data_IF_198195956745
#
_entry.id   IF_198195956745
#
_cell.length_a   1.000
_cell.length_b   1.000
_cell.length_c   1.000
_cell.angle_alpha   90.00
_cell.angle_beta   90.00
_cell.angle_gamma   90.00
#
_symmetry.space_group_name_H-M   'P 1'
#
loop_
_entity.id
_entity.type
_entity.pdbx_description
1 polymer ?
#
# COMPACT_ATOMS: atom_id res chain seq x y z
N UNK A 1 -16.58 -4.61 29.75
CA UNK A 1 -16.61 -3.54 31.00
C UNK A 1 -15.42 -2.15 30.28
N UNK A 2 -16.64 -1.33 31.17
CA UNK A 2 -15.59 0.18 30.19
C UNK A 2 -14.38 0.84 30.96
N UNK A 3 -13.60 -0.01 30.23
CA UNK A 3 -11.67 0.50 30.81
C UNK A 3 -11.63 1.87 30.79
N UNK A 4 -10.91 2.45 32.00
CA UNK A 4 -10.50 3.64 32.28
C UNK A 4 -9.49 4.31 31.44
N UNK A 5 -9.18 3.35 30.48
CA UNK A 5 -7.67 4.25 29.20
C UNK A 5 -8.70 4.43 27.89
N UNK A 6 -8.58 5.32 27.89
CA UNK A 6 -8.78 6.31 26.81
C UNK A 6 -8.45 5.50 25.27
N UNK A 7 -7.18 5.48 25.05
CA UNK A 7 -6.38 5.51 24.16
C UNK A 7 -5.37 4.10 23.88
N UNK A 8 -5.25 3.52 23.00
CA UNK A 8 -3.97 2.10 23.18
C UNK A 8 -3.58 2.27 21.90
N UNK A 9 -2.70 2.08 21.50
CA UNK A 9 -1.77 1.99 20.15
C UNK A 9 -0.69 0.50 20.71
N UNK A 10 -1.32 -0.71 19.46
CA UNK A 10 -0.26 -1.75 19.15
C UNK A 10 0.58 -1.29 18.12
N UNK A 11 2.32 -1.31 18.40
CA UNK A 11 3.13 -1.55 17.31
C UNK A 11 3.47 -2.88 17.08
N UNK A 12 3.02 -3.20 16.33
CA UNK A 12 3.40 -4.83 15.68
C UNK A 12 3.02 -5.85 16.73
N UNK A 13 2.13 -5.81 17.37
CA UNK A 13 1.44 -6.52 18.29
C UNK A 13 1.98 -8.39 18.20
N UNK A 14 2.81 -8.81 19.13
CA UNK A 14 3.35 -9.98 19.19
C UNK A 14 2.42 -11.02 18.61
N UNK A 15 3.18 -11.98 17.53
CA UNK A 15 2.27 -13.48 17.39
C UNK A 15 2.10 -14.29 17.98
N UNK A 16 3.55 -14.92 18.08
CA UNK A 16 3.74 -16.11 18.89
C UNK A 16 3.32 -15.90 20.32
N UNK A 17 2.44 -16.82 21.01
CA UNK A 17 1.99 -17.08 22.18
C UNK A 17 0.70 -16.51 22.73
N UNK A 18 0.28 -15.06 21.74
CA UNK A 18 -0.61 -14.27 21.55
C UNK A 18 -1.63 -14.17 20.34
N UNK A 19 -1.17 -14.70 19.69
CA UNK A 19 -2.16 -14.80 18.37
C UNK A 19 -3.16 -15.98 18.77
N UNK A 20 -4.51 -15.45 18.10
CA UNK A 20 -5.50 -16.84 18.22
C UNK A 20 -5.91 -17.21 19.92
N UNK A 21 -5.75 -16.39 20.54
CA UNK A 21 -5.88 -17.02 22.20
C UNK A 21 -6.95 -16.34 22.55
N UNK A 22 -7.72 -16.09 23.91
CA UNK A 22 -8.50 -15.78 24.47
C UNK A 22 -8.34 -14.11 24.53
N UNK A 23 -9.42 -13.41 24.23
CA UNK A 23 -9.36 -12.03 24.73
C UNK A 23 -8.44 -11.42 25.86
N UNK A 24 -8.64 -12.45 27.23
CA UNK A 24 -7.95 -12.22 27.90
C UNK A 24 -6.55 -11.92 28.24
N UNK A 25 -6.07 -12.93 27.21
CA UNK A 25 -4.59 -12.92 26.59
C UNK A 25 -3.77 -11.98 25.35
N UNK A 26 -4.92 -11.50 24.60
CA UNK A 26 -3.99 -10.42 23.75
C UNK A 26 -4.47 -9.68 23.79
N UNK A 27 -3.90 -8.32 23.35
CA UNK A 27 -4.76 -6.92 22.57
C UNK A 27 -5.84 -7.53 22.17
N UNK A 28 -7.12 -6.55 22.63
CA UNK A 28 -7.91 -6.78 22.33
C UNK A 28 -8.92 -5.17 22.19
N UNK A 29 -9.73 -5.26 21.51
CA UNK A 29 -11.12 -3.94 21.25
C UNK A 29 -10.92 -3.20 22.80
N UNK A 30 -11.57 -4.57 23.76
CA UNK A 30 -11.70 -3.94 25.21
C UNK A 30 -10.94 -3.63 25.99
N UNK A 31 -9.58 -3.70 25.76
CA UNK A 31 -8.72 -2.94 26.51
C UNK A 31 -8.46 -1.44 26.98
N UNK A 32 -9.44 -0.46 25.86
CA UNK A 32 -9.27 0.76 25.98
C UNK A 32 -10.72 1.05 25.07
N UNK A 33 -11.17 2.66 25.29
CA UNK A 33 -12.28 3.16 24.69
C UNK A 33 -11.99 3.04 23.24
N UNK A 34 -10.57 2.95 22.74
CA UNK A 34 -10.33 3.09 21.36
C UNK A 34 -8.88 3.06 21.25
N UNK A 35 -8.22 1.71 20.27
CA UNK A 35 -7.43 0.79 20.14
C UNK A 35 -6.73 0.79 18.63
N UNK A 36 -6.19 1.55 18.11
CA UNK A 36 -5.50 1.46 17.06
C UNK A 36 -4.46 0.45 17.08
N UNK A 37 -3.89 -0.34 16.18
CA UNK A 37 -2.98 -1.11 15.68
C UNK A 37 -2.40 -0.71 13.79
N UNK A 38 -1.09 -1.06 14.28
CA UNK A 38 -0.24 -0.88 13.19
C UNK A 38 0.46 -2.53 12.80
N UNK A 39 -0.06 -3.20 11.89
CA UNK A 39 0.82 -4.67 11.67
C UNK A 39 1.51 -4.47 10.67
N UNK A 40 2.95 -4.57 10.48
CA UNK A 40 4.51 -4.59 9.70
C UNK A 40 4.85 -5.73 9.76
N UNK A 41 4.89 -6.88 10.25
CA UNK A 41 5.31 -8.13 10.52
C UNK A 41 4.31 -9.37 10.38
N UNK A 42 3.15 -9.18 9.80
CA UNK A 42 2.20 -10.37 9.96
C UNK A 42 2.52 -11.38 9.13
N UNK A 43 3.49 -12.36 9.44
CA UNK A 43 4.09 -13.34 8.40
C UNK A 43 3.99 -14.30 9.71
N UNK A 44 3.48 -15.52 8.75
CA UNK A 44 3.90 -16.76 9.69
C UNK A 44 4.71 -16.81 10.84
N UNK A 45 5.25 -16.77 11.75
CA UNK A 45 6.66 -17.17 12.72
C UNK A 45 7.54 -18.21 11.98
N UNK A 46 6.79 -19.53 11.15
CA UNK A 46 7.72 -20.43 10.42
C UNK A 46 8.14 -19.56 9.32
N UNK A 47 8.22 -18.42 8.74
CA UNK A 47 8.54 -17.79 7.67
C UNK A 47 9.12 -16.61 8.60
N UNK A 48 9.24 -16.69 10.26
CA UNK A 48 10.31 -15.39 10.66
C UNK A 48 9.32 -14.15 10.50
N UNK A 49 8.03 -14.15 10.65
CA UNK A 49 7.12 -13.18 10.92
C UNK A 49 6.67 -13.10 12.94
N UNK A 50 7.22 -11.77 13.13
CA UNK A 50 7.02 -11.78 14.76
C UNK A 50 5.64 -10.98 15.35
N UNK A 51 4.88 -9.99 14.36
CA UNK A 51 3.43 -9.68 14.35
C UNK A 51 2.76 -10.36 14.05
N UNK A 52 1.21 -9.98 14.82
CA UNK A 52 -0.22 -10.89 14.88
C UNK A 52 -0.46 -10.46 13.27
N UNK A 53 -1.46 -11.46 12.65
CA UNK A 53 -2.18 -11.27 11.41
C UNK A 53 -3.47 -11.16 11.91
N UNK A 54 -3.60 -11.39 13.00
CA UNK A 54 -5.11 -11.30 12.77
C UNK A 54 -5.34 -9.40 13.43
N UNK A 55 -6.65 -9.00 12.62
CA UNK A 55 -7.29 -7.48 13.96
C UNK A 55 -7.29 -8.00 15.37
N UNK A 56 -6.68 -6.64 15.90
CA UNK A 56 -7.14 -6.57 17.68
C UNK A 56 -7.47 -5.06 18.08
N UNK A 57 -7.58 -4.26 17.15
CA UNK A 57 -7.93 -2.69 17.00
C UNK A 57 -9.20 -2.62 17.00
N UNK A 58 -9.73 -1.51 17.48
CA UNK A 58 -10.90 -1.17 17.01
C UNK A 58 -10.65 -0.31 15.21
N UNK A 59 -9.42 -0.30 15.18
CA UNK A 59 -8.96 -0.13 13.91
C UNK A 59 -7.13 -0.66 13.50
N UNK A 60 -7.44 -1.07 12.33
CA UNK A 60 -6.24 -2.16 12.26
C UNK A 60 -5.42 -1.53 10.94
N UNK A 61 -4.36 -0.92 10.91
CA UNK A 61 -3.34 0.12 9.65
C UNK A 61 -2.61 -1.60 9.47
N UNK A 62 -2.36 -2.00 7.85
CA UNK A 62 -1.84 -2.91 6.94
C UNK A 62 -0.89 -2.01 6.07
N UNK A 63 0.26 -1.73 6.76
CA UNK A 63 1.02 -0.58 5.61
C UNK A 63 1.70 -1.93 4.52
N UNK A 64 1.60 -1.49 3.70
CA UNK A 64 2.46 -2.24 2.24
C UNK A 64 2.36 -3.96 3.06
N UNK A 65 0.58 -4.25 2.72
CA UNK A 65 0.26 -5.32 3.19
C UNK A 65 0.19 -6.01 4.73
N UNK A 66 1.06 -5.14 5.65
CA UNK A 66 1.32 -5.31 7.01
C UNK A 66 2.74 -7.16 7.05
N UNK A 67 3.21 -7.41 5.61
CA UNK A 67 3.53 -8.47 5.52
C UNK A 67 5.09 -8.39 5.66
N UNK A 68 5.74 -7.32 4.42
CA UNK A 68 7.07 -7.25 3.88
C UNK A 68 6.95 -5.69 3.87
N UNK A 69 7.83 -5.15 4.55
CA UNK A 69 7.98 -3.43 4.37
C UNK A 69 8.86 -2.96 3.49
N UNK A 70 8.92 -1.88 2.25
CA UNK A 70 9.80 -1.50 1.63
C UNK A 70 11.09 -1.51 1.99
N UNK A 71 12.13 -2.06 1.81
CA UNK A 71 13.73 -1.55 2.45
C UNK A 71 14.46 -2.75 3.16
N UNK A 72 13.28 -3.93 4.46
CA UNK A 72 13.96 -4.35 4.34
C UNK A 72 13.93 -6.03 3.84
N UNK A 73 14.17 -5.90 2.94
CA UNK A 73 14.39 -7.20 1.98
C UNK A 73 16.19 -7.05 1.78
N UNK A 74 16.95 -5.84 1.93
CA UNK A 74 18.04 -5.50 1.80
C UNK A 74 19.29 -6.57 2.28
N UNK A 75 20.12 -7.33 1.36
CA UNK A 75 21.15 -8.34 1.89
C UNK A 75 21.62 -7.75 3.33
N UNK A 76 21.40 -9.19 4.07
CA UNK A 76 22.54 -8.66 5.60
C UNK A 76 24.11 -8.02 4.94
N UNK A 77 24.43 -8.58 4.16
CA UNK A 77 25.97 -8.42 4.02
C UNK A 77 26.10 -6.89 3.30
N UNK A 78 25.08 -6.19 2.46
CA UNK A 78 25.12 -4.80 2.63
C UNK A 78 24.69 -3.99 3.27
N UNK A 79 23.82 -4.46 4.50
CA UNK A 79 23.56 -3.81 5.46
C UNK A 79 24.71 -3.64 6.92
N UNK A 80 25.88 -4.84 6.74
CA UNK A 80 26.81 -4.98 7.60
C UNK A 80 27.53 -4.08 7.27
N UNK A 81 27.71 -3.72 5.74
CA UNK A 81 29.09 -2.64 5.30
C UNK A 81 28.60 -1.42 5.51
N UNK A 82 26.99 -1.04 5.67
CA UNK A 82 26.81 0.38 5.90
C UNK A 82 26.82 0.91 7.58
N UNK A 83 26.89 0.32 8.62
CA UNK A 83 26.35 0.10 10.05
C UNK A 83 27.93 -0.29 10.89
N UNK A 84 28.76 0.06 11.50
CA UNK A 84 29.89 0.13 12.20
C UNK A 84 29.66 -1.23 13.77
N UNK A 85 28.00 -0.95 13.67
CA UNK A 85 28.01 -2.00 15.05
C UNK A 85 26.99 -3.16 14.97
N UNK A 86 27.94 -4.07 14.75
CA UNK A 86 27.57 -5.82 14.31
C UNK A 86 26.53 -6.19 14.92
N UNK A 87 26.23 -6.26 16.27
CA UNK A 87 25.51 -6.76 17.31
C UNK A 87 24.20 -6.16 17.12
N UNK A 88 23.69 -4.58 17.12
CA UNK A 88 22.47 -4.27 16.70
C UNK A 88 21.93 -4.38 15.32
N UNK A 89 22.83 -4.81 14.39
CA UNK A 89 22.72 -4.30 13.13
C UNK A 89 22.00 -5.94 12.25
N UNK A 90 22.51 -7.03 13.08
CA UNK A 90 21.43 -8.38 13.16
C UNK A 90 20.78 -8.25 13.35
N UNK A 91 20.43 -8.16 14.19
CA UNK A 91 18.66 -8.44 15.30
C UNK A 91 17.80 -7.28 14.28
N UNK A 92 18.41 -6.37 14.06
CA UNK A 92 17.68 -5.02 13.04
C UNK A 92 17.46 -5.74 11.62
N UNK A 93 18.58 -6.15 11.26
CA UNK A 93 17.97 -7.16 9.82
C UNK A 93 16.54 -8.23 10.22
N UNK A 94 17.35 -8.94 11.00
CA UNK A 94 15.70 -9.92 11.02
C UNK A 94 14.31 -9.22 11.43
N UNK A 95 14.59 -8.42 12.43
CA UNK A 95 13.48 -7.66 12.77
C UNK A 95 13.26 -6.41 11.92
N UNK A 96 13.73 -6.16 11.01
CA UNK A 96 13.33 -5.03 10.39
C UNK A 96 12.12 -4.70 9.69
N UNK A 97 11.26 -5.60 9.68
CA UNK A 97 9.76 -5.54 9.21
C UNK A 97 9.25 -5.29 10.49
N UNK A 98 9.38 -5.71 11.44
CA UNK A 98 8.45 -5.45 13.03
C UNK A 98 8.78 -4.35 13.34
N UNK A 99 10.11 -3.98 13.40
CA UNK A 99 10.64 -2.34 13.73
C UNK A 99 9.86 -1.09 12.86
N UNK A 100 9.16 -1.47 11.71
CA UNK A 100 8.50 -0.17 11.09
C UNK A 100 7.30 0.14 11.49
N UNK A 101 6.90 -0.41 12.56
CA UNK A 101 5.60 -0.19 12.94
C UNK A 101 6.30 1.07 13.98
N UNK A 102 7.10 1.10 14.61
CA UNK A 102 7.69 1.59 15.17
C UNK A 102 8.18 3.39 14.54
N UNK A 103 8.95 2.54 13.52
CA UNK A 103 9.50 3.57 12.58
C UNK A 103 8.50 4.55 12.19
N UNK A 104 7.20 4.20 11.64
CA UNK A 104 6.06 4.79 10.70
C UNK A 104 5.55 5.71 11.80
N UNK A 105 5.16 5.26 13.05
CA UNK A 105 4.85 6.20 14.30
C UNK A 105 5.24 7.43 14.74
N UNK A 106 6.60 6.77 14.82
CA UNK A 106 7.50 8.49 15.35
C UNK A 106 7.40 9.20 14.29
N UNK A 107 7.61 8.57 12.68
CA UNK A 107 7.18 9.84 11.69
C UNK A 107 6.07 10.22 12.12
N UNK A 108 5.04 10.05 11.98
CA UNK A 108 3.76 10.59 12.14
C UNK A 108 3.44 11.57 13.07
N UNK A 109 4.17 11.79 13.61
CA UNK A 109 3.80 12.71 15.15
C UNK A 109 4.00 13.70 14.50
N UNK A 110 4.66 14.55 13.52
CA UNK A 110 5.41 15.76 13.10
C UNK A 110 5.41 15.69 11.56
N UNK A 111 4.68 14.79 10.94
CA UNK A 111 4.45 14.78 9.67
C UNK A 111 3.52 15.78 8.88
N UNK A 112 3.82 16.01 7.65
CA UNK A 112 2.79 17.02 7.24
C UNK A 112 1.92 15.97 5.88
N UNK A 113 2.75 15.06 5.92
CA UNK A 113 1.99 13.62 5.14
C UNK A 113 0.94 12.91 6.45
N UNK A 114 -0.12 12.76 6.08
CA UNK A 114 -0.56 12.12 7.40
C UNK A 114 -0.72 10.47 7.40
N UNK A 115 0.27 9.71 6.88
CA UNK A 115 -0.12 8.43 6.93
C UNK A 115 -1.38 8.19 6.39
N UNK A 116 -2.48 8.36 5.66
CA UNK A 116 -3.57 8.21 5.24
C UNK A 116 -3.81 6.84 4.66
N UNK A 117 -4.34 6.07 5.09
CA UNK A 117 -5.37 4.69 5.45
C UNK A 117 -6.53 4.80 4.77
N UNK A 118 -7.09 3.57 3.89
CA UNK A 118 -8.14 3.31 2.80
C UNK A 118 -8.90 2.18 3.59
N UNK A 119 -10.36 2.36 4.01
CA UNK A 119 -10.92 1.32 4.52
C UNK A 119 -11.09 0.55 4.02
N UNK A 120 -10.43 -1.15 3.63
CA UNK A 120 -10.42 -2.19 2.50
C UNK A 120 -10.76 -3.48 3.07
N UNK A 121 -11.40 -4.66 2.46
CA UNK A 121 -11.47 -5.90 2.98
C UNK A 121 -10.14 -6.49 2.72
N UNK A 122 -9.47 -6.50 2.06
CA UNK A 122 -7.82 -6.92 1.49
C UNK A 122 -6.71 -5.98 1.16
N UNK A 123 -5.63 -6.11 0.80
CA UNK A 123 -5.03 -5.21 0.37
C UNK A 123 -4.86 -5.67 -1.05
N UNK A 124 -5.19 -6.45 -1.92
CA UNK A 124 -5.61 -6.72 -2.97
C UNK A 124 -6.41 -5.72 -3.92
N UNK A 125 -7.76 -5.46 -3.27
CA UNK A 125 -8.43 -4.57 -3.59
C UNK A 125 -8.49 -2.92 -3.03
N UNK A 126 -7.62 -2.56 -2.51
CA UNK A 126 -6.52 -1.18 -1.62
C UNK A 126 -5.48 -1.15 -2.88
N UNK A 127 -5.11 -2.06 -3.73
CA UNK A 127 -3.97 -2.06 -5.15
C UNK A 127 -4.92 -1.74 -6.29
N UNK A 128 -5.68 -2.46 -6.39
CA UNK A 128 -6.86 -2.00 -7.27
C UNK A 128 -7.42 -1.00 -7.36
N UNK A 129 -7.11 -0.13 -6.23
CA UNK A 129 -8.19 1.31 -6.47
C UNK A 129 -9.54 1.14 -6.11
N UNK A 130 -9.75 0.16 -5.70
CA UNK A 130 -11.49 -0.21 -5.29
C UNK A 130 -12.09 0.39 -4.03
N UNK A 131 -11.19 0.66 -3.37
CA UNK A 131 -11.48 1.03 -2.13
C UNK A 131 -10.75 3.01 -1.90
N UNK A 132 -11.13 3.51 -2.88
CA UNK A 132 -10.43 4.90 -2.81
C UNK A 132 -11.46 5.71 -3.71
N UNK A 133 -11.85 6.93 -3.81
CA UNK A 133 -11.65 7.72 -2.00
C UNK A 133 -12.35 6.94 -0.94
N UNK A 134 -11.78 7.78 0.41
CA UNK A 134 -12.12 7.45 1.53
C UNK A 134 -13.41 7.60 1.72
N UNK A 135 -14.62 7.09 2.13
CA UNK A 135 -15.87 6.90 2.47
C UNK A 135 -16.01 8.09 3.13
N UNK A 136 -17.75 8.60 3.36
CA UNK A 136 -18.15 9.22 4.21
C UNK A 136 -17.50 9.63 5.66
N UNK A 137 -17.17 8.04 6.30
CA UNK A 137 -16.78 8.49 7.53
C UNK A 137 -14.85 8.96 7.34
N UNK A 138 -14.60 8.79 6.31
CA UNK A 138 -13.36 9.78 6.41
C UNK A 138 -12.28 8.21 6.03
N UNK A 139 -10.81 8.85 6.08
CA UNK A 139 -9.68 7.88 5.99
C UNK A 139 -9.28 7.51 7.00
N UNK A 140 -8.72 6.75 7.20
CA UNK A 140 -7.61 5.94 8.61
C UNK A 140 -6.50 7.36 8.64
N UNK A 141 -5.66 7.36 9.74
CA UNK A 141 -4.72 8.20 9.82
C UNK A 141 -3.74 7.28 10.92
N UNK A 142 -2.48 6.79 10.03
CA UNK A 142 -1.88 5.35 10.99
C UNK A 142 -0.99 5.97 11.91
N UNK A 143 -1.23 5.80 13.25
CA UNK A 143 -0.03 6.48 14.11
C UNK A 143 -0.60 7.59 14.64
N UNK A 144 0.27 8.37 14.73
CA UNK A 144 -0.28 9.54 16.36
C UNK A 144 -1.35 9.93 16.16
N UNK A 145 -1.93 10.10 14.76
CA UNK A 145 -3.55 10.66 14.74
C UNK A 145 -4.84 9.78 14.17
N UNK A 146 -4.27 8.82 15.25
CA UNK A 146 -5.22 7.08 14.71
C UNK A 146 -6.43 7.71 15.75
N UNK A 147 -6.45 8.51 16.52
CA UNK A 147 -7.13 8.93 17.49
C UNK A 147 -8.63 9.64 16.55
N UNK A 148 -8.13 10.64 15.28
CA UNK A 148 -9.07 11.15 14.57
C UNK A 148 -9.76 10.32 13.57
N UNK A 149 -9.56 9.33 13.38
CA UNK A 149 -10.69 7.81 12.65
C UNK A 149 -11.62 7.71 13.08
N UNK A 150 -12.53 7.97 12.41
CA UNK A 150 -14.46 7.13 12.69
C UNK A 150 -14.54 5.79 12.24
N UNK A 151 -14.46 4.59 12.73
CA UNK A 151 -14.49 3.65 12.50
C UNK A 151 -15.94 3.38 12.77
N UNK A 152 -17.13 2.91 11.62
CA UNK A 152 -18.41 2.79 11.90
C UNK A 152 -18.68 2.54 13.01
N UNK A 153 -19.90 3.06 13.77
CA UNK A 153 -20.19 2.96 14.99
C UNK A 153 -20.64 1.38 15.57
N UNK A 154 -20.18 0.88 16.49
CA UNK A 154 -20.14 -0.49 17.11
C UNK A 154 -19.16 -1.45 15.94
N UNK A 155 -18.28 -0.93 15.29
CA UNK A 155 -17.21 -2.08 14.54
C UNK A 155 -15.84 -1.45 15.62
N UNK A 156 -15.26 -3.00 15.22
CA UNK A 156 -13.90 -3.01 16.06
C UNK A 156 -13.37 -3.82 14.44
N UNK A 157 -12.08 -4.04 14.45
CA UNK A 157 -11.61 -4.70 13.54
C UNK A 157 -11.42 -4.03 12.27
N UNK A 158 -11.51 -2.99 12.02
CA UNK A 158 -11.83 -2.34 10.97
C UNK A 158 -10.55 -2.36 9.89
N UNK A 159 -10.09 -2.75 9.13
CA UNK A 159 -8.99 -2.60 8.00
C UNK A 159 -8.56 -1.57 7.82
N UNK A 160 -7.59 -0.98 7.55
CA UNK A 160 -7.15 0.48 6.91
C UNK A 160 -5.71 -0.18 6.03
N UNK A 161 -5.55 -0.28 4.93
CA UNK A 161 -4.45 -0.37 3.48
C UNK A 161 -3.61 1.21 3.37
N UNK A 162 -2.61 0.96 3.38
CA UNK A 162 -1.58 2.04 2.68
C UNK A 162 -0.12 1.79 2.35
N UNK A 163 0.20 2.24 1.55
CA UNK A 163 1.64 1.86 0.80
C UNK A 163 2.25 3.13 1.63
N UNK A 164 3.69 2.60 1.84
CA UNK A 164 4.43 4.05 2.73
C UNK A 164 6.24 3.69 1.60
N UNK A 165 7.09 4.50 1.69
CA UNK A 165 8.29 4.24 1.14
C UNK A 165 8.83 3.02 2.48
N UNK A 166 10.58 2.94 1.25
CA UNK A 166 11.75 2.13 1.91
C UNK A 166 12.74 3.12 2.88
N UNK A 167 12.35 4.44 3.10
CA UNK A 167 13.53 5.26 3.63
C UNK A 167 12.56 6.58 3.85
N UNK A 168 12.96 6.84 5.34
CA UNK A 168 12.18 8.26 5.94
C UNK A 168 12.86 9.28 4.67
N UNK A 169 11.50 10.29 4.21
CA UNK A 169 10.13 9.94 5.37
C UNK A 169 9.52 8.77 4.08
N UNK A 170 8.97 7.97 5.56
CA UNK A 170 8.07 6.64 4.53
C UNK A 170 6.52 6.81 4.08
N UNK A 171 6.47 8.28 4.39
CA UNK A 171 4.54 8.64 4.31
C UNK A 171 4.93 8.61 2.98
N UNK A 172 3.50 8.34 2.00
CA UNK A 172 3.61 8.53 0.76
C UNK A 172 1.65 9.26 0.72
N UNK A 173 1.65 10.09 -0.44
CA UNK A 173 0.32 10.26 -0.87
C UNK A 173 -0.26 9.32 -2.09
N UNK A 174 -1.17 8.63 -2.01
CA UNK A 174 -1.86 8.02 -2.93
C UNK A 174 -2.61 8.63 -3.81
N UNK A 175 -2.66 8.21 -5.04
CA UNK A 175 -3.40 8.63 -6.19
C UNK A 175 -4.20 7.33 -6.81
N UNK A 176 -5.05 7.33 -6.93
CA UNK A 176 -5.97 5.94 -7.61
C UNK A 176 -5.89 7.10 -9.18
N UNK A 177 -5.69 5.73 -9.85
CA UNK A 177 -5.37 5.75 -11.49
C UNK A 177 -6.31 4.70 -12.02
N UNK A 178 -7.49 5.05 -13.13
CA UNK A 178 -8.38 4.30 -13.57
C UNK A 178 -8.43 4.21 -15.19
N UNK A 179 -7.76 3.19 -15.81
CA UNK A 179 -7.81 3.25 -17.25
C UNK A 179 -8.69 2.11 -17.82
N UNK A 180 -9.47 2.65 -19.02
CA UNK A 180 -10.32 2.05 -19.58
C UNK A 180 -9.93 2.18 -21.04
N UNK A 181 -9.78 0.97 -21.32
CA UNK A 181 -9.08 0.25 -22.73
C UNK A 181 -10.09 0.48 -23.77
N UNK A 182 -10.26 0.86 -24.93
CA UNK A 182 -11.16 0.93 -25.92
C UNK A 182 -11.25 -0.34 -26.57
N UNK A 183 -13.03 -0.42 -26.85
CA UNK A 183 -13.11 -1.59 -27.57
C UNK A 183 -13.55 -1.59 -29.09
N UNK A 184 -12.10 -0.98 -29.83
CA UNK A 184 -12.64 -0.98 -31.00
C UNK A 184 -11.71 -2.14 -32.24
N UNK A 185 -12.29 -2.32 -33.31
CA UNK A 185 -12.67 -3.87 -33.97
C UNK A 185 -11.42 -4.28 -34.34
N UNK A 186 -10.54 -3.25 -33.95
CA UNK A 186 -8.83 -3.90 -34.50
C UNK A 186 -8.31 -3.79 -33.50
N UNK A 187 -8.87 -3.80 -32.18
CA UNK A 187 -8.17 -4.48 -30.63
C UNK A 187 -7.73 -5.37 -30.46
N UNK A 188 -6.52 -5.91 -30.17
CA UNK A 188 -6.53 -7.42 -29.70
C UNK A 188 -6.04 -7.16 -28.29
N UNK A 189 -6.08 -8.21 -27.60
CA UNK A 189 -5.77 -8.28 -26.16
C UNK A 189 -3.67 -8.38 -26.59
N UNK A 190 -3.27 -7.55 -25.38
CA UNK A 190 -2.19 -7.11 -25.50
C UNK A 190 -1.36 -7.34 -24.02
N UNK A 191 0.34 -7.69 -24.07
CA UNK A 191 0.82 -7.93 -22.69
C UNK A 191 2.39 -6.53 -22.78
N UNK A 192 1.62 -6.03 -21.59
CA UNK A 192 3.15 -5.24 -20.89
C UNK A 192 2.86 -4.46 -20.13
N UNK A 193 3.91 -3.34 -19.99
CA UNK A 193 3.93 -2.60 -18.53
C UNK A 193 3.18 -1.25 -18.68
N UNK A 194 2.05 -0.95 -18.42
CA UNK A 194 1.62 0.42 -18.60
C UNK A 194 2.18 0.98 -17.61
N UNK A 195 3.07 2.03 -17.70
CA UNK A 195 2.89 3.73 -16.73
C UNK A 195 2.64 4.57 -16.84
N UNK A 196 2.14 5.35 -15.86
CA UNK A 196 1.73 6.53 -15.76
C UNK A 196 2.64 7.66 -15.13
N UNK A 197 2.59 9.16 -15.59
CA UNK A 197 3.23 10.24 -14.88
C UNK A 197 1.89 10.86 -15.16
N UNK A 198 1.90 11.87 -13.75
CA UNK A 198 1.03 12.71 -13.47
C UNK A 198 1.81 14.61 -12.93
N UNK A 199 0.66 14.96 -13.46
CA UNK A 199 1.39 16.62 -13.20
C UNK A 199 0.15 17.47 -12.81
N UNK A 200 0.75 18.35 -11.66
CA UNK A 200 -0.58 19.01 -10.85
C UNK A 200 0.05 20.46 -10.66
N UNK A 201 -0.23 21.37 -9.53
CA UNK A 201 0.12 22.16 -8.82
C UNK A 201 1.10 22.66 -8.59
N UNK A 202 1.28 21.18 -7.77
CA UNK A 202 2.05 21.16 -6.58
C UNK A 202 4.11 20.58 -6.51
N UNK A 203 3.71 19.79 -7.80
CA UNK A 203 4.57 19.24 -8.01
C UNK A 203 4.25 17.67 -9.73
N UNK A 204 5.37 16.72 -9.48
CA UNK A 204 4.93 15.59 -10.31
C UNK A 204 5.17 13.96 -10.07
N UNK A 205 4.33 13.35 -10.26
CA UNK A 205 4.81 12.30 -10.48
C UNK A 205 5.84 12.14 -11.50
N UNK A 206 6.83 11.24 -11.46
CA UNK A 206 7.79 10.84 -12.44
C UNK A 206 7.12 9.30 -13.49
N UNK A 207 7.35 8.86 -14.42
CA UNK A 207 6.74 7.77 -14.99
C UNK A 207 6.95 6.38 -13.95
N UNK A 208 5.96 6.11 -13.69
CA UNK A 208 5.88 4.91 -12.86
C UNK A 208 5.11 4.06 -13.36
N UNK A 209 6.08 2.39 -13.23
CA UNK A 209 4.79 1.41 -13.54
C UNK A 209 3.73 0.92 -12.73
N UNK A 210 2.92 0.85 -13.11
CA UNK A 210 0.90 0.54 -13.04
C UNK A 210 1.53 -1.15 -12.07
N UNK A 211 2.21 -1.41 -12.56
CA UNK A 211 3.14 -3.16 -11.88
C UNK A 211 4.07 -3.52 -11.63
N UNK A 212 4.28 -4.14 -11.51
CA UNK A 212 5.66 -4.60 -11.69
C UNK A 212 5.75 -6.60 -12.28
N UNK A 213 4.22 -6.50 -12.76
CA UNK A 213 4.38 -7.77 -13.80
C UNK A 213 3.52 -7.07 -15.35
N UNK A 214 3.70 -8.30 -15.92
CA UNK A 214 2.71 -7.71 -17.29
C UNK A 214 1.53 -8.05 -16.71
N UNK A 215 1.19 -6.86 -17.17
CA UNK A 215 -0.71 -6.33 -16.86
C UNK A 215 -1.00 -7.43 -18.64
N UNK A 216 -2.08 -8.08 -18.62
CA UNK A 216 -2.94 -8.38 -19.99
C UNK A 216 -4.41 -7.20 -19.73
N UNK A 217 -3.57 -6.54 -21.00
CA UNK A 217 -4.65 -5.50 -21.69
C UNK A 217 -5.64 -5.65 -22.69
N UNK A 218 -7.20 -6.03 -21.93
CA UNK A 218 -8.32 -6.73 -22.32
C UNK A 218 -9.02 -5.52 -23.22
N UNK A 219 -9.26 -5.73 -24.29
CA UNK A 219 -9.86 -4.43 -25.06
C UNK A 219 -11.64 -4.49 -24.40
N UNK A 220 -11.91 -3.10 -24.10
CA UNK A 220 -12.89 -3.13 -23.01
C UNK A 220 -13.10 -3.23 -21.86
N UNK A 221 -12.18 -3.34 -21.14
CA UNK A 221 -11.82 -3.38 -19.71
C UNK A 221 -11.26 -2.05 -18.98
N UNK A 222 -11.67 -2.18 -18.01
CA UNK A 222 -11.11 -1.05 -16.92
C UNK A 222 -10.00 -1.95 -15.94
N UNK A 223 -8.47 -1.31 -15.97
CA UNK A 223 -7.64 -1.62 -14.35
C UNK A 223 -7.88 -0.18 -13.91
N UNK A 224 -7.97 -0.59 -12.68
CA UNK A 224 -7.79 0.68 -11.53
C UNK A 224 -6.46 0.00 -10.61
N UNK A 225 -5.91 1.18 -10.24
CA UNK A 225 -4.17 0.86 -9.71
C UNK A 225 -4.08 1.77 -8.85
N UNK A 226 -3.62 1.76 -7.66
CA UNK A 226 -2.95 2.83 -6.38
C UNK A 226 -1.28 3.03 -6.69
N UNK A 227 -0.97 4.32 -7.28
CA UNK A 227 0.10 4.82 -7.35
C UNK A 227 0.42 5.43 -6.06
N UNK A 228 1.93 5.74 -5.87
CA UNK A 228 1.95 6.81 -4.65
C UNK A 228 3.07 8.29 -5.21
N UNK A 229 3.07 8.67 -4.45
CA UNK A 229 4.05 9.74 -4.24
C UNK A 229 4.77 10.45 -2.86
N UNK A 230 5.98 11.13 -2.89
CA UNK A 230 6.54 12.00 -2.16
C UNK A 230 5.99 13.15 -1.40
N UNK A 231 5.39 13.70 -2.60
CA UNK A 231 5.10 14.80 -2.40
C UNK A 231 3.39 15.16 -2.76
N UNK A 232 2.87 15.59 -2.48
CA UNK A 232 1.46 16.42 -2.97
C UNK A 232 1.51 16.90 -3.85
N UNK A 233 1.15 16.32 -5.18
CA UNK A 233 1.06 16.93 -6.42
C UNK A 233 -0.20 17.84 -6.21
N UNK A 234 -0.97 18.26 -5.34
CA UNK A 234 -1.82 19.33 -5.49
C UNK A 234 -3.29 18.75 -6.42
N UNK A 235 -3.57 19.80 -7.25
CA UNK A 235 -4.37 19.99 -8.23
C UNK A 235 -3.77 18.72 -10.11
N UNK A 236 -4.41 18.03 -9.80
CA UNK A 236 -3.77 17.20 -10.82
C UNK A 236 -4.09 17.79 -12.55
N UNK A 237 -3.05 18.60 -13.09
CA UNK A 237 -3.52 19.24 -14.78
C UNK A 237 -3.55 18.22 -15.74
N UNK A 238 -2.39 17.03 -15.80
CA UNK A 238 -2.43 16.10 -17.12
C UNK A 238 -1.97 15.06 -16.52
N UNK A 239 -2.36 13.91 -16.79
CA UNK A 239 -1.73 12.18 -16.30
C UNK A 239 -1.86 11.73 -18.11
N UNK A 240 -0.32 11.28 -18.04
CA UNK A 240 0.09 10.08 -19.18
C UNK A 240 0.08 9.24 -19.04
N UNK A 241 -0.15 8.28 -19.83
CA UNK A 241 -0.33 6.93 -19.76
C UNK A 241 0.50 6.06 -20.70
N UNK A 242 1.31 5.87 -20.57
CA UNK A 242 2.26 4.90 -21.33
C UNK A 242 2.09 3.52 -21.41
N UNK A 243 2.13 2.69 -22.59
CA UNK A 243 2.79 1.43 -22.23
C UNK A 243 3.64 0.49 -23.62
N UNK A 244 5.06 0.16 -22.60
CA UNK A 244 5.76 -0.86 -23.48
C UNK A 244 5.04 -2.31 -23.43
N UNK A 245 4.91 -2.72 -24.75
CA UNK A 245 5.27 -4.88 -25.02
C UNK A 245 6.49 -4.71 -23.87
N UNK A 246 6.47 -6.25 -23.68
CA UNK A 246 7.10 -6.58 -23.37
C UNK A 246 7.21 -8.13 -23.98
N UNK A 247 8.46 -8.44 -24.14
CA UNK A 247 9.19 -10.06 -25.35
C UNK A 247 8.94 -10.95 -24.07
N UNK A 248 8.70 -12.23 -24.38
CA UNK A 248 8.63 -13.33 -23.42
C UNK A 248 9.16 -14.31 -24.27
N UNK A 249 10.21 -15.36 -24.33
CA UNK A 249 10.17 -16.32 -25.16
C UNK A 249 8.85 -17.64 -25.29
N UNK A 250 7.92 -17.37 -24.17
CA UNK A 250 7.01 -18.19 -24.06
C UNK A 250 6.18 -17.98 -24.23
N UNK A 251 5.78 -16.73 -24.99
CA UNK A 251 4.52 -16.29 -25.38
C UNK A 251 4.54 -15.65 -27.12
N UNK A 252 4.33 -16.55 -27.84
CA UNK A 252 3.75 -16.54 -29.21
C UNK A 252 3.48 -15.21 -30.14
N UNK A 253 2.75 -14.30 -29.23
CA UNK A 253 2.33 -13.24 -29.65
C UNK A 253 3.10 -12.46 -29.63
N UNK A 254 4.53 -12.12 -28.75
CA UNK A 254 5.57 -11.80 -28.73
C UNK A 254 6.47 -11.96 -29.47
N UNK A 255 6.50 -13.10 -30.35
CA UNK A 255 7.56 -13.28 -31.71
C UNK A 255 6.84 -12.53 -32.62
N UNK A 256 5.71 -12.28 -32.62
CA UNK A 256 5.11 -11.43 -33.80
C UNK A 256 5.54 -9.97 -33.91
N UNK A 257 5.73 -9.78 -33.06
CA UNK A 257 6.43 -8.56 -32.90
C UNK A 257 7.76 -8.26 -33.19
N UNK A 258 8.29 -9.18 -32.57
CA UNK A 258 9.82 -9.28 -33.03
C UNK A 258 10.50 -9.44 -34.26
N UNK A 259 8.96 -10.37 -35.46
CA UNK A 259 9.79 -10.77 -36.21
C UNK A 259 8.67 -9.82 -37.51
N UNK A 260 8.67 -8.18 -36.81
CA UNK A 260 8.09 -7.44 -37.50
C UNK A 260 6.75 -7.79 -38.39
N UNK A 261 5.76 -8.72 -37.78
CA UNK A 261 5.09 -9.09 -38.57
C UNK A 261 3.43 -8.35 -38.08
N UNK A 262 3.82 -7.82 -36.83
CA UNK A 262 2.41 -7.37 -36.19
C UNK A 262 3.52 -5.42 -35.37
N UNK A 263 2.26 -4.75 -35.58
CA UNK A 263 2.67 -3.58 -34.77
C UNK A 263 1.74 -3.34 -33.66
N UNK A 264 1.56 -3.95 -32.39
CA UNK A 264 1.07 -3.74 -31.47
C UNK A 264 0.74 -2.33 -31.26
N UNK A 265 -1.04 -2.44 -30.32
CA UNK A 265 -1.39 -1.00 -30.36
C UNK A 265 -2.25 -0.74 -29.13
N UNK A 266 -2.56 -0.52 -28.17
CA UNK A 266 -3.60 -0.64 -27.27
C UNK A 266 -4.22 1.12 -27.61
N UNK A 267 -5.36 0.94 -27.12
CA UNK A 267 -6.36 2.04 -27.25
C UNK A 267 -6.82 2.31 -26.02
N UNK A 268 -6.78 3.81 -25.27
CA UNK A 268 -6.99 4.21 -23.90
C UNK A 268 -9.01 4.55 -24.57
N UNK A 269 -10.17 5.11 -23.97
CA UNK A 269 -11.05 5.58 -24.35
C UNK A 269 -11.18 6.77 -22.97
N UNK A 270 -10.81 6.36 -21.62
CA UNK A 270 -10.79 6.65 -20.85
C UNK A 270 -9.50 6.58 -19.57
N UNK A 271 -9.07 8.30 -18.82
CA UNK A 271 -8.35 7.40 -17.79
C UNK A 271 -8.94 8.35 -17.05
N UNK A 272 -9.26 7.85 -15.67
CA UNK A 272 -9.91 9.03 -14.64
C UNK A 272 -8.88 8.72 -13.11
N UNK A 273 -8.06 9.97 -12.39
CA UNK A 273 -7.39 9.96 -11.17
C UNK A 273 -8.52 10.66 -10.14
N UNK A 274 -8.04 9.61 -9.13
CA UNK A 274 -8.59 10.46 -7.54
C UNK A 274 -7.56 10.76 -6.73
N UNK A 275 -7.37 11.84 -6.63
CA UNK A 275 -5.98 12.30 -5.35
C UNK A 275 -6.83 12.06 -4.31
N UNK A 276 -6.30 10.78 -3.23
CA UNK A 276 -7.04 10.07 -2.10
C UNK A 276 -6.79 11.24 -0.83
N UNK A 277 -5.93 12.16 -1.01
CA UNK A 277 -6.05 13.54 0.18
C UNK A 277 -6.99 14.30 -0.10
N UNK A 278 -7.78 14.43 -1.07
CA UNK A 278 -8.32 15.37 -1.48
C UNK A 278 -9.74 14.84 -1.71
N UNK A 279 -10.17 13.59 -2.24
CA UNK A 279 -11.10 12.97 -2.59
C UNK A 279 -11.83 13.53 -4.17
N UNK A 280 -10.80 14.19 -5.07
CA UNK A 280 -11.08 15.19 -6.02
C UNK A 280 -10.62 14.04 -7.21
N UNK A 281 -11.59 13.76 -8.59
CA UNK A 281 -11.62 13.60 -9.53
C UNK A 281 -10.98 14.52 -10.79
#
# INVERSE_FOLDING_TARGET
>A
MNSNILFLIGLDPAGPYFQYTDNVVQLDPTEANFVDVIHTDSKNIMVLGYGMIQPVGHVDFYPNSGVNQPGCDKNPITTLLSNLNVYNSLLHIVACNHLRAIDYFTESINSVCPFQGYNCDNYEDFKQGICMPCSEDGCGYMGFHADRVKPPAGTTNVKYFLDTGDSKPFCRYHYQIEVSFSNVSHATTERGIVSVSLMGSNGQLEETALSTVNMEINPGKTHGMVVTSTNDIGLISSATVSWHQTFSINDFMSWQSLLGTKSPSVYISRQEIVNGKTNRR
#
